data_IF_393393232613
#
_entry.id   IF_393393232613
#
_cell.length_a   1.000
_cell.length_b   1.000
_cell.length_c   1.000
_cell.angle_alpha   90.00
_cell.angle_beta   90.00
_cell.angle_gamma   90.00
#
_symmetry.space_group_name_H-M   'P 1'
#
loop_
_entity.id
_entity.type
_entity.pdbx_description
1 polymer ?
#
# COMPACT_ATOMS: atom_id res chain seq x y z
N UNK A 1 7.43 26.20 3.61
CA UNK A 1 6.65 25.57 1.97
C UNK A 1 6.17 24.53 2.54
N UNK A 2 4.87 23.97 2.28
CA UNK A 2 3.82 22.71 2.50
C UNK A 2 4.58 21.87 2.17
N UNK A 3 5.30 20.58 2.20
CA UNK A 3 5.65 19.36 2.13
C UNK A 3 5.15 18.29 1.92
N UNK A 4 4.97 16.96 1.45
CA UNK A 4 4.09 16.20 0.78
C UNK A 4 4.98 14.75 1.11
N UNK A 5 4.28 13.87 1.88
CA UNK A 5 5.06 12.59 2.06
C UNK A 5 4.20 11.40 0.93
N UNK A 6 4.60 10.50 0.24
CA UNK A 6 4.56 9.27 -0.09
C UNK A 6 4.31 8.42 1.15
N UNK A 7 3.28 7.47 1.31
CA UNK A 7 3.04 6.26 1.52
C UNK A 7 3.49 5.27 1.28
N UNK A 8 4.69 4.48 1.50
CA UNK A 8 5.24 3.25 0.38
C UNK A 8 5.32 1.86 1.86
N UNK A 9 5.20 1.11 1.46
CA UNK A 9 5.11 -0.26 2.16
C UNK A 9 6.60 -0.97 1.73
N UNK A 10 7.48 -1.43 2.56
CA UNK A 10 8.51 -2.70 2.33
C UNK A 10 8.27 -3.67 2.27
N UNK A 11 7.40 -4.16 1.47
CA UNK A 11 6.57 -5.86 1.13
C UNK A 11 6.78 -5.85 -0.18
N UNK A 12 7.03 -7.31 -0.74
CA UNK A 12 6.93 -7.53 -1.71
C UNK A 12 5.61 -7.84 -2.29
N UNK A 13 4.52 -7.32 -1.81
CA UNK A 13 2.82 -7.56 -2.31
C UNK A 13 2.78 -6.11 -2.79
N UNK A 14 2.98 -6.34 -4.38
CA UNK A 14 2.30 -5.58 -5.67
C UNK A 14 0.86 -4.79 -5.18
N UNK A 15 0.51 -5.09 -4.41
CA UNK A 15 -1.26 -4.54 -3.99
C UNK A 15 -0.61 -2.82 -2.88
N UNK A 16 0.71 -3.35 -2.56
CA UNK A 16 0.89 -2.09 -1.49
C UNK A 16 1.55 -1.06 -2.52
N UNK A 17 2.45 -1.24 -3.72
CA UNK A 17 2.72 -0.41 -4.47
C UNK A 17 1.91 0.31 -5.22
N UNK A 18 0.54 -0.44 -5.57
CA UNK A 18 -0.56 0.42 -5.65
C UNK A 18 -1.52 1.16 -5.34
N UNK A 19 -1.49 0.87 -4.30
CA UNK A 19 -2.13 1.85 -3.05
C UNK A 19 -1.08 3.38 -2.84
N UNK A 20 0.19 3.07 -2.95
CA UNK A 20 1.32 4.35 -2.98
C UNK A 20 0.99 5.24 -4.42
N UNK A 21 0.46 4.47 -5.40
CA UNK A 21 0.29 4.77 -6.96
C UNK A 21 -1.12 5.75 -6.59
N UNK A 22 -1.96 4.83 -6.07
CA UNK A 22 -3.02 5.39 -5.92
C UNK A 22 -3.14 7.32 -4.89
N UNK A 23 -2.25 6.89 -3.99
CA UNK A 23 -2.05 8.50 -3.40
C UNK A 23 -1.40 9.62 -4.14
N UNK A 24 -0.49 8.59 -4.65
CA UNK A 24 0.74 9.45 -5.50
C UNK A 24 -0.22 10.69 -6.37
N UNK A 25 -1.13 10.29 -7.43
CA UNK A 25 -1.86 10.72 -7.73
C UNK A 25 -1.96 12.27 -7.70
N UNK A 26 -2.58 12.44 -6.44
CA UNK A 26 -3.15 13.52 -5.69
C UNK A 26 -2.23 14.50 -4.93
N UNK A 27 -0.78 13.88 -5.00
CA UNK A 27 -0.05 15.01 -4.77
C UNK A 27 0.92 15.86 -5.35
N UNK A 28 1.08 17.05 -5.24
CA UNK A 28 1.57 18.16 -6.87
C UNK A 28 2.83 17.39 -6.55
N UNK A 29 3.68 17.11 -6.00
CA UNK A 29 4.96 16.57 -5.81
C UNK A 29 5.44 15.52 -4.25
N UNK A 30 6.51 14.74 -4.45
CA UNK A 30 7.23 14.23 -3.28
C UNK A 30 8.25 14.64 -2.75
N UNK A 31 8.40 14.94 -1.43
CA UNK A 31 9.58 15.75 -0.69
C UNK A 31 10.23 14.14 -0.26
N UNK A 32 9.15 13.77 0.62
CA UNK A 32 9.51 12.51 1.10
C UNK A 32 8.88 11.26 0.91
N UNK A 33 9.57 10.10 1.43
CA UNK A 33 9.02 8.79 1.07
C UNK A 33 8.72 8.16 2.71
N UNK A 34 7.65 7.98 2.97
CA UNK A 34 7.01 7.74 4.32
C UNK A 34 7.02 5.93 4.42
N UNK A 35 8.07 5.09 4.81
CA UNK A 35 7.69 3.59 5.58
C UNK A 35 6.03 3.55 6.01
N UNK A 36 5.15 2.76 5.35
CA UNK A 36 3.99 2.33 6.23
C UNK A 36 3.99 1.81 7.50
N UNK A 37 5.15 0.95 7.83
CA UNK A 37 5.16 0.05 8.77
C UNK A 37 5.94 1.19 10.26
N UNK A 38 6.97 1.95 9.99
CA UNK A 38 7.26 2.95 10.64
C UNK A 38 7.34 4.75 9.71
N UNK A 39 6.30 4.78 10.86
CA UNK A 39 6.21 6.35 10.05
C UNK A 39 6.58 7.05 10.48
N UNK A 40 8.35 7.40 10.71
CA UNK A 40 9.05 8.52 10.79
C UNK A 40 9.85 9.31 10.18
N UNK A 41 9.90 10.49 10.43
CA UNK A 41 10.51 11.53 9.79
C UNK A 41 11.28 11.75 11.25
N UNK A 42 12.69 12.07 10.71
CA UNK A 42 13.56 12.64 11.83
C UNK A 42 14.33 13.95 11.04
N UNK A 43 15.03 14.25 12.32
CA UNK A 43 15.82 15.70 12.16
C UNK A 43 15.73 16.95 10.97
N UNK A 44 13.97 17.11 11.15
CA UNK A 44 13.44 18.54 9.89
C UNK A 44 12.43 18.67 11.42
N UNK A 45 12.09 20.07 11.14
CA UNK A 45 10.52 21.09 12.06
C UNK A 45 10.00 20.99 10.76
N UNK A 46 9.84 20.07 10.00
CA UNK A 46 9.21 20.60 8.67
C UNK A 46 7.71 19.49 9.08
N UNK A 47 6.62 20.54 8.39
CA UNK A 47 5.10 19.71 8.60
C UNK A 47 4.75 19.05 7.20
N UNK A 48 4.62 18.05 7.24
CA UNK A 48 4.76 16.86 5.97
C UNK A 48 3.13 16.22 5.75
N UNK A 49 2.63 16.71 5.16
CA UNK A 49 1.20 16.21 4.30
C UNK A 49 1.08 14.54 3.86
N UNK A 50 0.71 13.88 4.47
CA UNK A 50 0.42 12.55 3.84
C UNK A 50 -0.95 11.65 3.87
N UNK A 51 -1.19 11.26 2.26
CA UNK A 51 -2.37 10.77 2.29
C UNK A 51 -2.02 9.18 3.30
N UNK A 52 -2.75 8.81 4.04
CA UNK A 52 -2.24 7.58 5.12
C UNK A 52 -3.38 6.52 4.28
N UNK A 53 -3.33 5.65 3.51
CA UNK A 53 -4.31 4.45 3.48
C UNK A 53 -4.44 3.28 3.07
N UNK A 54 -4.82 2.33 3.07
CA UNK A 54 -4.81 0.87 3.04
C UNK A 54 -4.78 0.31 4.30
N UNK A 55 -3.92 -1.00 4.25
CA UNK A 55 -3.69 -1.97 5.57
C UNK A 55 -2.88 -1.20 6.28
N UNK A 56 -3.12 -0.50 7.36
CA UNK A 56 -2.03 0.03 8.35
C UNK A 56 -0.47 -0.37 8.41
N UNK A 57 -0.28 -1.15 9.16
CA UNK A 57 0.89 -1.90 9.80
C UNK A 57 1.26 -2.97 10.43
N UNK A 58 2.42 -3.59 9.55
CA UNK A 58 3.31 -5.33 9.87
C UNK A 58 3.61 -5.14 11.47
N UNK A 59 3.51 -4.04 12.11
CA UNK A 59 4.45 -3.36 13.34
C UNK A 59 3.21 -3.02 14.06
N UNK A 60 2.27 -3.82 14.59
CA UNK A 60 0.69 -2.84 15.62
C UNK A 60 1.50 -2.40 16.95
N UNK A 61 2.70 -3.57 17.56
CA UNK A 61 2.82 -2.47 18.75
C UNK A 61 3.51 -1.62 19.08
N UNK A 62 4.19 -0.77 18.01
CA UNK A 62 5.38 -0.03 18.13
C UNK A 62 4.90 1.33 16.93
N UNK A 63 4.15 0.93 16.18
CA UNK A 63 3.39 2.40 14.82
C UNK A 63 3.05 2.95 15.78
N UNK A 64 3.55 4.26 15.31
CA UNK A 64 3.10 5.86 15.74
C UNK A 64 3.94 6.78 15.03
N UNK A 65 2.77 7.59 13.81
CA UNK A 65 3.32 8.61 13.26
C UNK A 65 4.52 9.25 13.78
N UNK A 66 5.70 10.09 13.32
CA UNK A 66 6.34 11.32 13.98
C UNK A 66 5.58 12.07 14.07
N UNK A 67 5.21 13.73 15.02
CA UNK A 67 4.59 14.17 15.43
C UNK A 67 4.53 15.63 14.15
N UNK A 68 5.72 15.50 12.90
CA UNK A 68 5.72 15.68 11.53
C UNK A 68 4.45 15.92 10.99
N UNK A 69 4.25 14.78 10.89
CA UNK A 69 3.74 13.69 9.65
C UNK A 69 1.71 14.47 9.81
N UNK A 70 1.15 15.19 9.04
CA UNK A 70 -0.19 15.48 9.08
C UNK A 70 -0.92 14.58 7.86
N UNK A 71 -1.34 13.79 8.93
CA UNK A 71 -2.29 12.77 7.58
C UNK A 71 -3.07 13.29 7.45
N UNK A 72 -3.60 12.68 6.03
CA UNK A 72 -5.32 12.32 5.93
C UNK A 72 -5.46 10.48 6.25
N UNK A 73 -6.41 10.24 6.99
CA UNK A 73 -7.01 8.98 7.05
C UNK A 73 -8.08 8.73 6.43
N UNK A 74 -7.37 8.34 5.11
CA UNK A 74 -8.61 7.79 4.46
C UNK A 74 -8.06 6.26 3.61
N UNK A 75 -9.54 5.44 3.35
CA UNK A 75 -9.14 4.03 2.97
C UNK A 75 -8.56 3.32 4.01
N UNK A 76 -8.47 3.67 5.27
CA UNK A 76 -8.17 3.46 6.29
C UNK A 76 -8.59 1.79 6.75
N UNK A 77 -7.65 0.79 7.13
CA UNK A 77 -8.12 -0.60 7.24
C UNK A 77 -6.79 -1.48 8.40
N UNK A 78 -7.73 -1.86 9.49
CA UNK A 78 -7.16 -2.84 10.37
C UNK A 78 -7.77 -4.33 10.02
N UNK A 79 -6.50 -5.33 9.98
CA UNK A 79 -7.55 -6.34 10.47
C UNK A 79 -7.71 -7.25 11.86
N UNK A 80 -8.75 -8.16 11.89
CA UNK A 80 -8.90 -8.46 13.06
C UNK A 80 -7.96 -8.74 13.93
N UNK A 81 -7.33 -9.27 12.94
CA UNK A 81 -6.16 -10.13 13.96
C UNK A 81 -5.39 -9.64 14.43
N UNK A 82 -4.89 -8.49 13.93
CA UNK A 82 -4.14 -7.35 14.77
C UNK A 82 -4.78 -5.84 15.51
N UNK A 83 -6.15 -5.91 15.28
CA UNK A 83 -6.99 -4.97 16.06
C UNK A 83 -6.33 -4.63 17.39
N UNK A 84 -6.97 -5.57 18.32
CA UNK A 84 -6.34 -5.71 19.48
C UNK A 84 -5.16 -5.00 20.09
N UNK A 85 -4.23 -5.17 19.79
CA UNK A 85 -2.79 -4.76 19.43
C UNK A 85 -2.69 -2.97 19.11
N UNK A 86 -3.11 -3.22 18.33
CA UNK A 86 -2.99 -1.72 17.27
C UNK A 86 -3.57 -0.57 18.04
N UNK A 87 -4.99 -1.19 18.16
CA UNK A 87 -5.82 -0.07 19.19
C UNK A 87 -5.66 0.07 20.71
N UNK A 88 -4.07 0.20 20.65
CA UNK A 88 -3.82 0.59 21.91
C UNK A 88 -4.20 2.03 22.26
N UNK A 89 -4.06 2.52 23.52
CA UNK A 89 -4.43 3.92 24.33
C UNK A 89 -3.99 5.17 23.75
N UNK A 90 -2.27 4.68 23.05
CA UNK A 90 -1.79 6.22 21.94
C UNK A 90 -2.25 6.13 20.83
N UNK A 91 -2.47 4.75 20.63
CA UNK A 91 -3.37 5.03 19.34
C UNK A 91 -4.74 5.54 18.84
N UNK A 92 -5.63 5.36 19.49
CA UNK A 92 -6.88 6.10 19.96
C UNK A 92 -6.90 7.11 19.86
N UNK A 93 -6.11 7.55 20.52
CA UNK A 93 -5.53 9.29 21.26
C UNK A 93 -5.10 9.96 20.06
N UNK A 94 -3.97 8.96 19.28
CA UNK A 94 -3.86 9.86 17.94
C UNK A 94 -5.03 9.44 16.83
N UNK A 95 -5.85 8.65 16.48
CA UNK A 95 -6.48 8.90 15.72
C UNK A 95 -7.75 9.89 15.93
N UNK A 96 -8.58 10.00 17.47
CA UNK A 96 -9.23 11.16 18.03
C UNK A 96 -8.41 12.29 17.44
N UNK A 97 -7.43 12.31 17.37
CA UNK A 97 -7.03 13.77 17.46
C UNK A 97 -7.25 14.08 15.69
N UNK A 98 -7.28 13.01 14.72
CA UNK A 98 -7.69 13.10 13.44
C UNK A 98 -8.92 12.82 12.77
N UNK A 99 -10.09 12.78 13.73
CA UNK A 99 -11.08 12.20 13.43
C UNK A 99 -11.56 13.57 12.15
N UNK A 100 -12.49 13.06 11.44
CA UNK A 100 -13.03 11.91 10.87
C UNK A 100 -12.10 10.54 10.34
N UNK A 101 -12.12 9.75 10.30
CA UNK A 101 -11.72 8.41 9.93
C UNK A 101 -12.16 8.16 8.51
N UNK A 102 -11.76 8.15 7.41
CA UNK A 102 -12.02 7.57 6.38
C UNK A 102 -11.91 6.05 6.13
N UNK A 103 -12.73 5.05 6.31
CA UNK A 103 -12.67 3.50 6.13
C UNK A 103 -12.50 3.06 4.88
N UNK A 104 -11.89 2.17 5.13
CA UNK A 104 -11.41 0.86 3.38
C UNK A 104 -13.02 0.40 3.39
N UNK A 105 -13.56 0.12 5.01
CA UNK A 105 -14.92 -1.39 4.75
C UNK A 105 -15.15 -0.94 6.41
N UNK A 106 -16.40 -1.39 5.83
CA UNK A 106 -17.81 -1.10 7.35
C UNK A 106 -17.23 -1.55 8.14
N UNK A 107 -16.51 -3.14 8.48
CA UNK A 107 -15.82 -3.51 9.94
C UNK A 107 -15.14 -2.56 10.39
N UNK A 108 -13.76 -1.97 9.63
CA UNK A 108 -12.89 -1.12 9.96
C UNK A 108 -13.63 0.36 10.71
N UNK A 109 -14.83 0.57 10.03
CA UNK A 109 -15.51 1.47 10.45
C UNK A 109 -16.36 1.02 11.86
N UNK A 110 -17.45 0.02 11.77
CA UNK A 110 -17.75 -0.56 12.84
C UNK A 110 -16.79 -0.60 14.27
N UNK A 111 -15.64 -1.03 14.32
CA UNK A 111 -14.68 -1.53 15.01
C UNK A 111 -14.06 0.38 15.30
N UNK A 112 -13.56 1.18 15.04
CA UNK A 112 -13.31 2.32 15.24
C UNK A 112 -14.07 3.50 16.34
N UNK A 113 -15.61 3.14 15.79
CA UNK A 113 -16.73 3.41 16.29
C UNK A 113 -16.94 2.90 17.34
N UNK A 114 -16.97 1.35 17.34
CA UNK A 114 -16.69 0.99 19.14
C UNK A 114 -15.91 1.56 20.45
N UNK A 115 -14.64 1.92 19.39
CA UNK A 115 -13.78 2.71 20.66
C UNK A 115 -13.87 4.42 20.50
N UNK A 116 -15.15 4.59 20.10
CA UNK A 116 -15.47 6.18 20.55
C UNK A 116 -14.61 7.05 19.32
N UNK A 117 -13.98 6.56 18.13
CA UNK A 117 -13.34 7.46 17.07
C UNK A 117 -14.22 7.39 15.90
N UNK A 118 -14.64 8.83 15.53
CA UNK A 118 -15.49 8.98 14.27
C UNK A 118 -14.94 8.48 13.14
N UNK A 119 -15.66 7.46 12.31
CA UNK A 119 -14.83 7.19 11.15
C UNK A 119 -16.24 6.89 10.14
N UNK A 120 -16.29 6.94 8.75
CA UNK A 120 -17.17 6.65 7.78
C UNK A 120 -16.41 5.74 6.81
N UNK A 121 -17.39 4.99 6.10
CA UNK A 121 -16.90 4.92 4.98
C UNK A 121 -16.76 5.05 4.00
N UNK A 122 -15.00 5.00 3.23
CA UNK A 122 -14.57 5.61 1.94
C UNK A 122 -14.12 5.26 1.09
N UNK A 123 -14.49 3.78 1.10
CA UNK A 123 -13.59 2.40 -0.34
C UNK A 123 -12.13 2.70 0.23
N UNK A 124 -11.98 1.69 -1.01
CA UNK A 124 -10.60 2.18 -1.35
C UNK A 124 -10.00 2.70 -2.46
N UNK A 125 -8.41 3.41 -1.56
CA UNK A 125 -8.14 4.63 -2.26
C UNK A 125 -7.56 4.37 -4.41
N UNK A 126 -7.47 3.04 -4.23
CA UNK A 126 -7.60 2.64 -5.46
C UNK A 126 -8.21 2.71 -6.43
N UNK A 127 -10.21 2.64 -6.08
CA UNK A 127 -10.59 3.03 -6.99
C UNK A 127 -10.73 3.98 -7.72
N UNK A 128 -9.98 5.31 -7.03
CA UNK A 128 -9.72 6.35 -8.11
C UNK A 128 -8.65 6.65 -9.29
N UNK A 129 -7.73 5.35 -9.24
CA UNK A 129 -6.63 5.02 -10.32
C UNK A 129 -7.16 5.62 -11.61
N UNK A 130 -8.35 5.98 -11.86
CA UNK A 130 -8.74 6.56 -13.03
C UNK A 130 -8.70 7.77 -13.24
N UNK A 131 -8.64 8.54 -11.99
CA UNK A 131 -8.68 9.89 -12.35
C UNK A 131 -7.25 10.56 -12.86
N UNK A 132 -6.09 10.22 -12.72
CA UNK A 132 -4.72 10.93 -13.29
C UNK A 132 -4.34 9.93 -14.63
N UNK A 133 -4.32 8.42 -14.24
CA UNK A 133 -4.06 7.22 -14.64
C UNK A 133 -4.89 6.71 -15.96
N UNK A 134 -6.38 7.43 -16.05
CA UNK A 134 -7.46 7.08 -17.53
C UNK A 134 -7.80 6.05 -16.75
N UNK A 135 -9.06 5.83 -17.87
CA UNK A 135 -9.59 4.39 -17.46
C UNK A 135 -8.30 3.28 -18.64
N UNK A 136 -8.80 1.89 -17.57
CA UNK A 136 -8.23 0.55 -18.59
C UNK A 136 -9.14 0.10 -19.81
N UNK A 137 -8.45 0.35 -20.66
CA UNK A 137 -9.27 -0.24 -21.83
C UNK A 137 -9.93 -1.99 -21.20
N UNK A 138 -10.62 -2.20 -21.94
CA UNK A 138 -11.46 -3.49 -21.78
C UNK A 138 -10.54 -4.57 -22.72
N UNK A 139 -9.71 -5.50 -21.95
CA UNK A 139 -9.37 -5.85 -23.45
C UNK A 139 -10.20 -7.94 -23.06
N UNK A 140 -10.44 -8.35 -23.60
CA UNK A 140 -11.15 -10.35 -23.80
C UNK A 140 -9.81 -11.07 -22.90
N UNK A 141 -9.44 -10.50 -21.66
CA UNK A 141 -8.67 -11.23 -20.99
C UNK A 141 -8.61 -11.46 -19.75
N UNK A 142 -8.26 -12.67 -18.92
CA UNK A 142 -8.97 -13.04 -17.72
C UNK A 142 -7.59 -13.35 -16.80
N UNK A 143 -7.36 -12.56 -15.86
CA UNK A 143 -6.29 -12.27 -15.16
C UNK A 143 -6.37 -13.31 -13.93
N UNK A 144 -6.00 -13.97 -13.41
CA UNK A 144 -6.04 -15.33 -12.98
C UNK A 144 -4.61 -14.44 -11.75
N UNK A 145 -4.97 -14.02 -10.37
CA UNK A 145 -3.92 -13.67 -9.40
C UNK A 145 -4.44 -14.68 -8.37
N UNK A 146 -2.91 -15.49 -7.79
CA UNK A 146 -2.87 -16.41 -6.65
C UNK A 146 -4.17 -17.41 -6.54
N UNK A 147 -4.64 -17.67 -7.48
CA UNK A 147 -5.44 -19.19 -7.48
C UNK A 147 -4.69 -20.27 -7.42
N UNK A 148 -5.51 -21.21 -6.71
CA UNK A 148 -4.81 -22.52 -6.79
C UNK A 148 -4.64 -23.30 -8.38
N UNK A 149 -4.08 -24.27 -8.51
CA UNK A 149 -3.75 -25.10 -9.68
C UNK A 149 -4.88 -25.49 -10.09
N UNK A 150 -5.54 -26.06 -9.08
CA UNK A 150 -6.85 -26.45 -9.17
C UNK A 150 -8.19 -25.64 -9.87
N UNK A 151 -8.58 -25.01 -9.36
CA UNK A 151 -9.30 -24.01 -9.22
C UNK A 151 -8.90 -23.06 -11.27
N UNK A 152 -7.65 -22.88 -11.23
CA UNK A 152 -7.14 -22.52 -12.36
C UNK A 152 -7.65 -22.93 -13.48
N UNK A 153 -7.63 -24.75 -13.10
CA UNK A 153 -7.71 -25.92 -14.65
C UNK A 153 -9.14 -25.57 -14.87
N UNK A 154 -9.79 -25.54 -13.80
CA UNK A 154 -11.39 -25.08 -13.92
C UNK A 154 -11.62 -24.10 -14.48
N UNK A 155 -11.38 -23.05 -14.55
CA UNK A 155 -11.45 -21.54 -15.05
C UNK A 155 -11.06 -21.66 -16.32
N UNK A 156 -9.97 -22.39 -16.90
CA UNK A 156 -9.24 -22.52 -18.02
C UNK A 156 -9.98 -23.27 -19.04
N UNK A 157 -11.15 -24.69 -18.04
CA UNK A 157 -11.66 -25.26 -18.87
C UNK A 157 -13.27 -24.56 -18.99
N UNK A 158 -13.60 -24.02 -18.50
CA UNK A 158 -14.92 -22.97 -18.45
C UNK A 158 -14.47 -21.82 -19.21
N UNK A 159 -13.39 -21.24 -19.96
CA UNK A 159 -13.37 -19.86 -20.60
C UNK A 159 -12.51 -20.11 -21.45
N UNK A 160 -11.88 -20.92 -21.89
CA UNK A 160 -10.86 -20.89 -23.23
C UNK A 160 -11.91 -21.36 -24.25
N UNK A 161 -13.13 -22.27 -24.30
CA UNK A 161 -14.27 -22.10 -24.96
C UNK A 161 -14.73 -21.02 -25.62
N UNK A 162 -14.95 -19.62 -24.73
CA UNK A 162 -15.11 -18.43 -25.36
C UNK A 162 -14.22 -17.66 -25.57
N UNK A 163 -13.13 -17.74 -26.03
CA UNK A 163 -12.12 -17.44 -26.74
C UNK A 163 -11.36 -16.18 -26.34
N UNK A 164 -11.34 -16.29 -24.85
CA UNK A 164 -10.87 -15.16 -23.77
C UNK A 164 -9.07 -15.86 -23.39
N UNK A 165 -8.52 -14.98 -23.72
CA UNK A 165 -6.58 -14.98 -23.00
C UNK A 165 -6.63 -15.39 -21.30
N UNK A 166 -6.22 -16.10 -21.16
CA UNK A 166 -6.15 -16.39 -19.68
C UNK A 166 -4.64 -16.10 -19.16
N UNK A 167 -4.30 -15.70 -18.49
CA UNK A 167 -2.81 -15.31 -17.78
C UNK A 167 -2.72 -15.60 -16.18
N UNK A 168 -2.28 -16.36 -15.43
CA UNK A 168 -2.25 -16.15 -14.45
C UNK A 168 -0.70 -15.64 -13.74
N UNK A 169 -0.64 -14.90 -12.72
CA UNK A 169 0.11 -14.11 -11.79
C UNK A 169 -0.05 -14.83 -10.34
N UNK A 170 1.03 -13.97 -9.72
CA UNK A 170 1.13 -13.87 -8.46
C UNK A 170 0.84 -12.58 -7.94
N UNK A 171 0.50 -11.82 -6.87
CA UNK A 171 1.07 -10.59 -6.32
C UNK A 171 2.12 -10.21 -5.43
N UNK A 172 3.10 -11.64 -5.06
CA UNK A 172 4.44 -11.44 -4.66
C UNK A 172 5.42 -11.61 -6.18
N UNK A 173 6.38 -10.71 -5.57
CA UNK A 173 7.74 -10.53 -6.76
C UNK A 173 8.08 -11.52 -6.10
N UNK A 174 8.36 -12.55 -6.75
CA UNK A 174 9.31 -13.78 -6.42
C UNK A 174 11.20 -13.51 -6.42
N UNK A 175 11.01 -12.52 -7.17
CA UNK A 175 12.75 -12.15 -7.16
C UNK A 175 13.13 -10.87 -6.36
N UNK A 176 14.10 -10.60 -5.63
CA UNK A 176 14.80 -9.97 -4.80
C UNK A 176 14.46 -8.57 -5.90
N UNK A 177 13.72 -7.58 -4.95
CA UNK A 177 13.42 -5.99 -5.50
C UNK A 177 14.74 -5.82 -6.54
N UNK A 178 16.01 -6.26 -6.34
CA UNK A 178 17.15 -5.60 -6.88
C UNK A 178 17.29 -6.01 -7.99
N UNK A 179 16.67 -6.99 -8.71
CA UNK A 179 16.29 -8.13 -10.41
C UNK A 179 15.26 -7.08 -10.86
N UNK A 180 14.33 -6.78 -10.21
CA UNK A 180 13.34 -6.12 -11.09
C UNK A 180 13.43 -4.87 -10.99
N UNK A 181 14.41 -4.07 -10.36
CA UNK A 181 15.02 -3.02 -10.38
C UNK A 181 15.84 -2.64 -11.24
N UNK A 182 16.51 -3.49 -11.41
CA UNK A 182 17.39 -3.56 -12.65
C UNK A 182 16.74 -4.02 -14.09
N UNK A 183 15.76 -4.65 -14.17
CA UNK A 183 14.71 -4.07 -15.57
C UNK A 183 14.32 -3.71 -15.57
N UNK A 184 13.24 -3.17 -14.36
CA UNK A 184 12.81 -0.80 -14.57
C UNK A 184 14.02 -0.57 -14.74
N UNK A 185 15.15 -0.49 -14.25
CA UNK A 185 16.21 0.58 -14.61
C UNK A 185 16.53 0.88 -15.47
N UNK A 186 16.63 -0.46 -16.62
CA UNK A 186 16.85 -0.16 -17.71
C UNK A 186 15.91 0.95 -18.63
N UNK A 187 14.97 0.83 -18.43
CA UNK A 187 13.38 1.84 -18.74
C UNK A 187 13.33 3.23 -17.91
N UNK A 188 13.80 2.85 -16.97
CA UNK A 188 13.63 4.56 -15.86
C UNK A 188 15.26 5.26 -15.89
N UNK A 189 16.04 4.73 -16.41
CA UNK A 189 17.19 5.02 -16.15
C UNK A 189 17.89 6.94 -17.44
N UNK A 190 16.61 6.95 -18.02
CA UNK A 190 16.58 8.01 -19.15
C UNK A 190 16.09 9.73 -18.61
N UNK A 191 15.89 9.58 -17.35
CA UNK A 191 14.74 11.33 -17.32
C UNK A 191 15.66 11.46 -15.68
N UNK A 192 16.22 11.44 -15.34
CA UNK A 192 17.11 12.10 -14.04
C UNK A 192 16.95 12.01 -12.73
N UNK A 193 18.29 12.06 -12.27
CA UNK A 193 18.24 11.96 -10.58
C UNK A 193 19.07 10.82 -9.91
N UNK A 194 20.34 10.86 -9.29
CA UNK A 194 21.03 10.54 -8.27
C UNK A 194 20.33 10.03 -7.08
N UNK A 195 20.55 8.66 -6.78
CA UNK A 195 20.61 8.56 -5.55
C UNK A 195 21.24 6.88 -5.05
N UNK A 196 21.65 6.34 -4.52
CA UNK A 196 21.86 4.99 -5.03
C UNK A 196 21.45 4.39 -3.40
N UNK A 197 20.33 3.44 -2.84
CA UNK A 197 20.34 2.99 -1.60
C UNK A 197 20.84 1.15 -1.87
N UNK A 198 21.85 0.85 -0.77
CA UNK A 198 22.58 -0.53 -0.97
C UNK A 198 21.67 -0.89 0.37
N UNK A 199 20.91 -1.77 0.94
CA UNK A 199 20.66 -2.24 2.22
C UNK A 199 21.28 -3.94 2.08
N UNK A 200 22.13 -4.25 2.88
CA UNK A 200 22.77 -5.70 3.54
C UNK A 200 22.31 -6.32 4.12
N UNK A 201 21.39 -7.73 3.50
CA UNK A 201 21.31 -8.88 4.57
C UNK A 201 21.07 -10.36 4.18
N UNK A 202 22.00 -10.94 3.50
CA UNK A 202 21.80 -12.05 2.73
C UNK A 202 22.66 -13.01 3.53
N UNK A 203 22.51 -14.06 4.42
CA UNK A 203 22.55 -15.32 4.65
C UNK A 203 22.24 -16.33 4.35
N UNK A 204 23.21 -16.61 3.03
CA UNK A 204 23.18 -17.90 2.61
C UNK A 204 22.82 -19.31 3.67
N UNK A 205 21.45 -19.88 3.60
CA UNK A 205 21.73 -21.36 3.77
C UNK A 205 21.55 -22.42 2.55
N UNK A 206 23.06 -22.31 2.53
CA UNK A 206 23.35 -23.40 1.52
C UNK A 206 23.18 -24.93 2.21
N UNK A 207 22.05 -25.48 1.78
CA UNK A 207 21.63 -27.13 1.88
C UNK A 207 22.09 -27.78 0.86
N UNK A 208 22.93 -29.16 1.81
CA UNK A 208 23.82 -29.92 0.79
C UNK A 208 22.57 -30.93 1.65
#
# INVERSE_FOLDING_TARGET
>A
MVKYGLLIAKTNNLGDDIQSLAAKQFLPRVDYYIDRDNPKICCTDERVKVIMNGWFTHKPDTWMPSPQIEPLLISFHVSPDIAWRFLRKPIIEYLKNHEPIGTRDTWTEKLLNKYGIKSYFSGCLTLTLSYKYGPVKKKDKVLLIDISESIEKDIINIFSRKGFEIKSYTHFFVVPVITILKKIKMRLVFENSTDYFVNTTMKKKEVN
#
